data_IF_020911356210
#
_entry.id   IF_020911356210
#
_cell.length_a   1.000
_cell.length_b   1.000
_cell.length_c   1.000
_cell.angle_alpha   90.00
_cell.angle_beta   90.00
_cell.angle_gamma   90.00
#
_symmetry.space_group_name_H-M   'P 1'
#
loop_
_entity.id
_entity.type
_entity.pdbx_description
1 polymer ?
#
# COMPACT_ATOMS: atom_id res chain seq x y z
N UNK A 1 0.99 -37.45 -5.06
CA UNK A 1 1.24 -35.51 -5.28
C UNK A 1 -0.57 -35.24 -4.90
N UNK A 2 -0.40 -34.84 -3.04
CA UNK A 2 -1.24 -34.78 -1.94
C UNK A 2 -2.14 -34.05 -2.72
N UNK A 3 -3.67 -34.57 -2.90
CA UNK A 3 -4.78 -33.73 -2.66
C UNK A 3 -4.59 -32.54 -1.88
N UNK A 4 -4.03 -32.16 -0.91
CA UNK A 4 -3.60 -30.54 -0.13
C UNK A 4 -3.18 -30.25 -1.30
N UNK A 5 -2.21 -30.30 -2.39
CA UNK A 5 -1.82 -28.60 -2.95
C UNK A 5 -3.30 -28.45 -3.57
N UNK A 6 -4.32 -29.57 -4.58
CA UNK A 6 -5.09 -29.30 -5.31
C UNK A 6 -6.33 -28.08 -4.34
N UNK A 7 -6.20 -28.55 -3.10
CA UNK A 7 -7.37 -27.84 -2.39
C UNK A 7 -6.77 -26.53 -2.01
N UNK A 8 -5.77 -26.33 -1.82
CA UNK A 8 -4.95 -25.11 -1.42
C UNK A 8 -4.85 -24.02 -3.06
N UNK A 9 -4.56 -24.19 -3.80
CA UNK A 9 -4.39 -24.03 -5.24
C UNK A 9 -6.23 -23.40 -5.81
N UNK A 10 -7.08 -24.47 -5.53
CA UNK A 10 -8.36 -24.13 -5.77
C UNK A 10 -8.60 -22.92 -4.59
N UNK A 11 -8.62 -22.90 -3.28
CA UNK A 11 -8.78 -21.86 -2.31
C UNK A 11 -7.63 -20.49 -3.22
N UNK A 12 -6.59 -21.07 -3.23
CA UNK A 12 -6.07 -19.70 -3.65
C UNK A 12 -6.93 -19.03 -5.54
N UNK A 13 -6.94 -19.74 -6.11
CA UNK A 13 -7.79 -18.93 -7.00
C UNK A 13 -9.41 -18.46 -6.67
N UNK A 14 -9.98 -19.17 -5.88
CA UNK A 14 -11.25 -18.52 -5.21
C UNK A 14 -10.91 -16.87 -4.61
N UNK A 15 -9.72 -17.42 -4.06
CA UNK A 15 -9.68 -15.20 -3.48
C UNK A 15 -9.55 -14.47 -4.47
N UNK A 16 -9.60 -14.58 -5.66
CA UNK A 16 -9.57 -13.49 -7.35
C UNK A 16 -10.90 -13.40 -7.86
N UNK A 17 -11.74 -14.65 -7.60
CA UNK A 17 -13.11 -14.93 -8.48
C UNK A 17 -13.68 -13.82 -8.07
N UNK A 18 -13.96 -12.53 -7.43
CA UNK A 18 -14.92 -11.90 -7.25
C UNK A 18 -14.09 -10.58 -7.19
N UNK A 19 -12.92 -9.93 -7.44
CA UNK A 19 -12.19 -8.66 -6.81
C UNK A 19 -13.07 -7.26 -7.56
N UNK A 20 -13.78 -6.86 -6.26
CA UNK A 20 -14.60 -5.67 -6.50
C UNK A 20 -13.69 -4.57 -7.37
N UNK A 21 -14.64 -3.62 -8.17
CA UNK A 21 -14.14 -2.84 -9.25
C UNK A 21 -13.37 -1.71 -8.25
N UNK A 22 -12.35 -1.58 -8.88
CA UNK A 22 -11.50 -0.39 -8.32
C UNK A 22 -11.79 1.06 -8.11
N UNK A 23 -12.34 1.68 -7.55
CA UNK A 23 -12.77 3.54 -7.38
C UNK A 23 -11.95 3.74 -8.33
N UNK A 24 -12.33 4.35 -9.35
CA UNK A 24 -11.58 5.38 -10.68
C UNK A 24 -10.88 6.26 -10.05
N UNK A 25 -11.20 6.95 -8.70
CA UNK A 25 -10.51 7.75 -7.89
C UNK A 25 -8.93 7.47 -7.51
N UNK A 26 -8.87 5.71 -6.85
CA UNK A 26 -7.76 5.88 -6.92
C UNK A 26 -6.55 5.66 -7.74
N UNK A 27 -7.66 5.46 -8.88
CA UNK A 27 -6.32 5.60 -10.25
C UNK A 27 -5.78 6.96 -10.75
N UNK A 28 -6.42 8.26 -9.96
CA UNK A 28 -5.93 9.26 -10.51
C UNK A 28 -3.95 9.09 -10.45
N UNK A 29 -3.39 9.11 -9.40
CA UNK A 29 -2.31 9.33 -8.92
C UNK A 29 -1.53 8.46 -10.13
N UNK A 30 -2.25 7.33 -10.51
CA UNK A 30 -1.61 6.54 -11.56
C UNK A 30 -1.66 7.13 -12.84
N UNK A 31 -2.70 7.67 -13.36
CA UNK A 31 -3.34 8.59 -14.67
C UNK A 31 -1.84 9.71 -14.53
N UNK A 32 -1.63 10.30 -13.44
CA UNK A 32 -1.28 11.46 -13.16
C UNK A 32 -0.02 11.26 -13.58
N UNK A 33 1.03 10.09 -12.96
CA UNK A 33 2.52 9.57 -13.54
C UNK A 33 2.21 8.78 -14.85
N UNK A 34 1.49 8.33 -15.55
CA UNK A 34 1.45 8.16 -16.70
C UNK A 34 1.22 8.66 -17.59
N UNK A 35 0.83 9.86 -17.74
CA UNK A 35 0.62 11.00 -18.30
C UNK A 35 1.88 11.71 -18.39
N UNK A 36 2.28 12.38 -16.79
CA UNK A 36 3.11 13.62 -16.70
C UNK A 36 4.25 13.21 -17.25
N UNK A 37 5.01 11.90 -17.06
CA UNK A 37 6.28 11.26 -17.40
C UNK A 37 6.74 11.31 -18.66
N UNK A 38 5.61 10.76 -19.85
CA UNK A 38 6.07 11.00 -20.80
C UNK A 38 5.89 12.89 -21.43
N UNK A 39 4.75 13.64 -20.74
CA UNK A 39 5.29 14.95 -21.36
C UNK A 39 6.41 15.84 -20.51
N UNK A 40 6.41 15.28 -19.80
CA UNK A 40 8.09 15.32 -18.95
C UNK A 40 9.37 15.60 -19.68
N UNK A 41 9.29 14.06 -20.21
CA UNK A 41 10.23 13.90 -21.41
C UNK A 41 10.60 14.14 -22.41
N UNK A 42 9.59 14.68 -22.74
CA UNK A 42 9.36 15.40 -24.50
C UNK A 42 9.78 17.22 -23.75
N UNK A 43 9.94 18.11 -22.90
CA UNK A 43 9.89 19.24 -22.41
C UNK A 43 11.32 19.24 -21.68
N UNK A 44 11.92 18.09 -21.22
CA UNK A 44 13.32 18.06 -20.87
C UNK A 44 14.04 16.75 -21.60
N UNK A 45 13.91 16.57 -23.19
CA UNK A 45 14.42 15.55 -23.54
C UNK A 45 16.02 15.01 -23.36
N UNK A 46 17.01 16.15 -22.72
CA UNK A 46 18.27 16.25 -22.54
C UNK A 46 18.70 15.83 -20.87
N UNK A 47 17.42 15.78 -19.93
CA UNK A 47 17.45 15.84 -18.18
C UNK A 47 16.16 14.96 -18.02
N UNK A 48 16.61 13.33 -18.33
CA UNK A 48 15.18 12.29 -17.88
C UNK A 48 15.09 12.17 -16.70
N UNK A 49 16.35 12.49 -16.06
CA UNK A 49 15.95 12.60 -14.37
C UNK A 49 14.91 13.32 -14.12
N UNK A 50 15.10 14.65 -14.22
CA UNK A 50 14.36 15.45 -13.63
C UNK A 50 12.78 15.25 -14.40
N UNK A 51 13.06 15.02 -15.31
CA UNK A 51 11.37 14.92 -15.95
C UNK A 51 10.82 13.38 -15.25
N UNK A 52 11.57 12.37 -14.68
CA UNK A 52 10.92 11.48 -13.45
C UNK A 52 10.39 12.13 -12.43
N UNK A 53 11.54 12.77 -11.70
CA UNK A 53 11.58 13.26 -10.50
C UNK A 53 10.10 14.39 -10.27
N UNK A 54 9.89 15.37 -11.35
CA UNK A 54 9.02 16.14 -11.17
C UNK A 54 7.38 15.41 -11.63
N UNK A 55 7.38 14.42 -12.72
CA UNK A 55 6.17 13.94 -12.73
C UNK A 55 5.85 12.61 -11.58
N UNK A 56 6.98 12.04 -10.62
CA UNK A 56 6.84 11.23 -9.85
C UNK A 56 6.03 12.64 -8.98
N UNK A 57 6.77 13.45 -8.23
CA UNK A 57 6.41 14.27 -7.21
C UNK A 57 4.64 14.84 -7.44
N UNK A 58 4.63 15.10 -8.54
CA UNK A 58 3.09 15.21 -8.67
C UNK A 58 2.56 13.65 -8.71
N UNK A 59 2.85 12.79 -8.65
CA UNK A 59 2.02 11.57 -8.64
C UNK A 59 1.28 11.74 -7.07
N UNK A 60 2.70 11.82 -6.13
CA UNK A 60 2.64 11.82 -4.99
C UNK A 60 1.93 13.36 -4.48
N UNK A 61 1.63 14.00 -4.88
CA UNK A 61 1.31 15.26 -4.77
C UNK A 61 -0.93 15.00 -5.06
N UNK A 62 -0.87 14.36 -5.71
CA UNK A 62 -2.39 14.04 -6.75
C UNK A 62 -2.92 13.09 -5.72
N UNK A 63 -1.99 11.90 -5.17
CA UNK A 63 -2.14 11.06 -4.16
C UNK A 63 -2.71 11.82 -2.84
N UNK A 64 -1.74 12.86 -2.20
CA UNK A 64 -1.65 13.23 -0.83
C UNK A 64 -2.87 14.14 -0.87
N UNK A 65 -3.17 14.66 -2.17
CA UNK A 65 -4.26 15.36 -2.42
C UNK A 65 -5.88 14.99 -1.77
N UNK A 66 -6.00 13.76 -2.61
CA UNK A 66 -7.20 12.89 -2.44
C UNK A 66 -7.18 12.32 -0.86
N UNK A 67 -5.80 11.74 -0.49
CA UNK A 67 -6.13 11.07 1.22
C UNK A 67 -5.76 12.33 2.12
N UNK A 68 -6.06 13.53 1.98
CA UNK A 68 -5.95 14.53 3.44
C UNK A 68 -7.32 14.88 2.92
N UNK A 69 -8.67 15.06 1.76
CA UNK A 69 -9.36 15.15 1.91
C UNK A 69 -10.12 14.11 3.26
N UNK A 70 -9.71 13.21 2.50
CA UNK A 70 -10.53 11.96 3.54
C UNK A 70 -9.81 11.89 5.11
N UNK A 71 -8.40 12.41 5.47
CA UNK A 71 -7.64 12.26 6.54
C UNK A 71 -8.89 13.11 7.55
N UNK A 72 -8.59 14.76 7.03
CA UNK A 72 -9.66 15.92 7.50
C UNK A 72 -10.85 15.36 8.06
N UNK A 73 -11.53 14.54 7.31
CA UNK A 73 -12.72 14.58 7.54
C UNK A 73 -13.32 13.40 8.75
N UNK A 74 -11.92 12.43 8.59
CA UNK A 74 -11.89 11.60 10.19
C UNK A 74 -11.23 11.91 11.55
N UNK A 75 -10.38 13.01 11.00
CA UNK A 75 -9.76 13.26 12.14
C UNK A 75 -10.70 14.73 12.84
N UNK A 76 -11.65 15.24 12.10
CA UNK A 76 -12.51 16.33 12.52
C UNK A 76 -14.05 15.59 13.13
N UNK A 77 -13.95 14.22 13.20
CA UNK A 77 -14.93 13.27 14.27
C UNK A 77 -14.45 12.38 15.27
N UNK A 78 -12.93 12.45 15.57
CA UNK A 78 -12.23 11.68 16.62
C UNK A 78 -11.12 12.31 17.32
N UNK A 79 -10.93 12.94 18.17
CA UNK A 79 -10.49 13.22 19.80
C UNK A 79 -9.50 11.68 19.90
N UNK A 80 -8.43 11.95 20.66
CA UNK A 80 -7.45 11.17 21.07
C UNK A 80 -6.61 10.75 20.26
N UNK A 81 -6.58 10.34 18.83
CA UNK A 81 -5.61 9.76 17.97
C UNK A 81 -4.98 10.81 17.04
N UNK A 82 -5.02 11.98 17.52
CA UNK A 82 -4.18 12.97 16.06
C UNK A 82 -2.51 12.60 15.37
N UNK A 83 -1.78 12.60 17.01
CA UNK A 83 -0.39 12.68 16.91
C UNK A 83 0.23 11.00 15.83
N UNK A 84 -0.24 9.96 15.99
CA UNK A 84 0.34 9.47 15.30
C UNK A 84 -0.16 9.09 13.80
N UNK A 85 -1.66 9.82 13.42
CA UNK A 85 -2.03 9.98 12.26
C UNK A 85 -1.03 11.08 11.40
N UNK A 86 -0.75 11.99 12.19
CA UNK A 86 -0.30 13.65 12.09
C UNK A 86 1.33 12.93 11.53
N UNK A 87 1.82 12.40 12.20
CA UNK A 87 3.09 11.40 11.89
C UNK A 87 3.11 10.63 10.89
N UNK A 88 2.53 9.60 9.96
CA UNK A 88 2.45 9.41 8.63
C UNK A 88 1.44 10.01 7.82
N UNK A 89 0.68 11.11 8.15
CA UNK A 89 0.28 12.19 7.40
C UNK A 89 1.83 13.23 6.69
N UNK A 90 2.76 13.13 7.61
CA UNK A 90 3.52 14.37 7.55
C UNK A 90 5.14 13.24 6.81
N UNK A 91 5.05 12.08 7.44
CA UNK A 91 6.14 10.44 6.99
C UNK A 91 6.19 10.96 5.50
N UNK A 92 4.83 10.51 4.60
CA UNK A 92 5.08 10.42 3.40
C UNK A 92 5.28 11.36 2.43
N UNK A 93 4.80 13.24 2.75
CA UNK A 93 5.28 13.75 2.20
C UNK A 93 7.04 14.34 2.23
N UNK A 94 7.44 14.24 3.37
CA UNK A 94 8.81 14.30 4.03
C UNK A 94 9.78 13.57 2.97
N UNK A 95 8.97 11.90 3.04
CA UNK A 95 10.02 10.83 2.25
C UNK A 95 10.16 11.51 0.75
N UNK A 96 9.23 11.86 0.66
CA UNK A 96 9.15 12.23 -1.12
C UNK A 96 9.91 13.45 -1.50
N UNK A 97 10.18 14.46 -0.44
CA UNK A 97 10.60 15.87 -0.71
C UNK A 97 11.84 15.33 -0.46
N UNK A 98 13.00 14.33 0.44
CA UNK A 98 13.55 13.85 0.48
C UNK A 98 14.45 13.11 -0.64
N UNK A 99 13.39 12.29 -1.46
CA UNK A 99 13.54 11.21 -2.03
C UNK A 99 13.86 12.33 -3.73
N UNK A 100 13.39 13.26 -3.53
CA UNK A 100 13.26 14.21 -4.94
C UNK A 100 14.74 14.42 -5.20
N UNK A 101 15.76 14.22 -4.70
CA UNK A 101 17.11 14.82 -4.64
C UNK A 101 17.43 13.67 -5.97
N UNK A 102 17.16 12.48 -6.39
CA UNK A 102 17.31 11.77 -7.31
C UNK A 102 16.42 10.46 -8.04
N UNK A 103 16.44 10.09 -8.72
CA UNK A 103 15.12 9.25 -9.38
C UNK A 103 15.29 8.00 -8.62
N UNK A 104 17.17 7.78 -8.86
CA UNK A 104 16.48 6.39 -7.70
C UNK A 104 16.54 6.08 -6.29
N UNK A 105 16.46 7.21 -5.56
CA UNK A 105 16.09 7.19 -3.98
C UNK A 105 14.26 7.55 -4.00
N UNK A 106 13.83 8.01 -5.33
CA UNK A 106 12.49 8.01 -5.42
C UNK A 106 11.75 6.90 -5.77
N UNK A 107 12.36 5.97 -6.62
CA UNK A 107 12.21 4.56 -6.85
C UNK A 107 12.07 3.66 -5.45
N UNK A 108 12.94 3.99 -4.15
CA UNK A 108 12.93 2.93 -2.86
C UNK A 108 11.87 3.56 -2.86
N UNK A 109 11.15 5.35 -2.70
CA UNK A 109 10.06 5.86 -1.38
C UNK A 109 9.04 4.39 -1.30
N UNK A 110 8.59 3.83 -1.95
CA UNK A 110 7.49 3.04 -1.66
C UNK A 110 7.87 1.80 -0.68
N UNK A 111 9.38 1.14 -0.88
CA UNK A 111 9.95 0.57 0.00
C UNK A 111 10.03 0.99 1.79
N UNK A 112 10.29 1.74 1.72
CA UNK A 112 10.99 2.81 2.56
C UNK A 112 9.46 2.84 3.33
N UNK A 113 8.43 3.65 3.11
CA UNK A 113 7.03 3.73 3.21
C UNK A 113 6.44 2.31 3.93
N UNK A 114 6.98 1.13 3.31
CA UNK A 114 6.28 -0.26 3.42
C UNK A 114 7.07 -0.97 4.62
N UNK A 115 8.57 -0.56 4.48
CA UNK A 115 9.69 -0.71 6.25
C UNK A 115 9.33 0.33 7.50
N UNK A 116 8.54 0.99 7.11
CA UNK A 116 7.92 1.91 8.67
C UNK A 116 6.64 1.12 8.68
N UNK A 117 6.01 0.38 7.86
CA UNK A 117 4.70 -0.12 8.37
C UNK A 117 5.17 -1.66 9.00
N UNK A 118 6.53 -1.85 8.38
CA UNK A 118 6.81 -3.67 8.77
C UNK A 118 7.53 -3.50 10.31
N UNK A 119 7.97 -2.25 10.44
CA UNK A 119 8.15 -2.08 11.85
C UNK A 119 7.06 -1.80 12.99
N UNK A 120 6.04 -0.59 12.38
CA UNK A 120 5.07 -0.34 13.17
C UNK A 120 4.20 -1.74 13.47
N UNK A 121 4.00 -2.86 12.30
CA UNK A 121 3.32 -3.95 12.66
C UNK A 121 3.98 -5.04 13.68
N UNK A 122 4.99 -5.00 13.29
CA UNK A 122 6.56 -5.67 14.12
C UNK A 122 5.96 -5.67 15.61
N UNK A 123 6.07 -4.27 16.14
CA UNK A 123 6.25 -4.01 17.42
C UNK A 123 4.64 -4.19 17.95
N UNK A 124 4.01 -3.31 17.22
CA UNK A 124 2.49 -4.70 17.71
C UNK A 124 2.25 -5.65 17.73
N UNK A 125 2.96 -6.77 17.39
CA UNK A 125 3.07 -8.11 17.22
C UNK A 125 3.71 -8.46 18.74
N UNK A 126 4.96 -7.83 18.72
CA UNK A 126 5.77 -8.36 19.86
C UNK A 126 5.23 -7.65 21.67
N UNK A 127 4.39 -6.41 21.30
CA UNK A 127 3.56 -6.23 22.57
C UNK A 127 2.25 -6.64 22.34
N UNK A 128 1.60 -7.77 21.55
CA UNK A 128 0.53 -7.98 21.88
C UNK A 128 -0.49 -6.76 21.36
N UNK A 129 -0.09 -5.63 21.36
CA UNK A 129 -1.01 -4.52 21.23
C UNK A 129 -2.07 -4.31 20.58
N UNK A 130 -1.48 -4.95 19.14
CA UNK A 130 -2.08 -5.07 18.00
C UNK A 130 -3.09 -3.40 17.77
N UNK A 131 -2.68 -2.50 18.48
CA UNK A 131 -2.93 -0.62 18.32
C UNK A 131 -3.49 -0.50 16.96
N UNK A 132 -1.93 -0.29 16.06
CA UNK A 132 -2.24 0.15 14.62
C UNK A 132 -3.33 -0.55 13.74
N UNK A 133 -3.54 -2.52 13.75
CA UNK A 133 -4.55 -2.77 13.02
C UNK A 133 -5.98 -2.00 13.47
N UNK A 134 -6.34 -2.06 14.68
CA UNK A 134 -7.40 -1.68 14.97
C UNK A 134 -7.52 0.10 15.01
N UNK A 135 -6.81 0.69 15.10
CA UNK A 135 -6.77 1.96 13.79
C UNK A 135 -7.05 2.33 13.02
N UNK A 136 -6.65 0.99 11.89
CA UNK A 136 -7.01 1.22 10.46
C UNK A 136 -8.21 0.26 10.15
N UNK A 137 -8.62 -1.00 11.33
CA UNK A 137 -9.72 -1.14 10.64
C UNK A 137 -11.20 -1.36 12.43
N UNK A 138 -11.41 0.51 12.34
CA UNK A 138 -11.85 0.11 13.44
C UNK A 138 -13.63 -0.45 13.24
N UNK A 139 -13.89 -1.44 14.30
CA UNK A 139 -15.22 -2.04 13.79
C UNK A 139 -15.09 -3.55 14.90
N UNK A 140 -16.37 -3.75 15.33
CA UNK A 140 -16.58 -4.89 15.84
C UNK A 140 -16.27 -6.05 14.66
N UNK A 141 -16.92 -6.35 13.72
CA UNK A 141 -16.25 -7.23 12.59
C UNK A 141 -14.90 -6.90 12.42
N UNK A 142 -14.10 -6.55 12.74
CA UNK A 142 -12.87 -6.80 12.75
C UNK A 142 -11.71 -7.18 14.20
N UNK A 143 -12.23 -6.71 15.03
CA UNK A 143 -12.06 -6.83 16.40
C UNK A 143 -11.17 -7.49 16.78
N UNK A 144 -12.01 -9.15 16.69
CA UNK A 144 -11.54 -10.36 16.75
C UNK A 144 -10.58 -10.77 16.19
N UNK A 145 -10.37 -10.40 14.56
CA UNK A 145 -9.38 -10.63 14.03
C UNK A 145 -7.77 -9.74 14.31
N UNK A 146 -7.70 -8.82 15.47
CA UNK A 146 -6.76 -7.78 15.46
C UNK A 146 -5.62 -8.75 15.33
N UNK A 147 -4.93 -9.94 15.68
CA UNK A 147 -3.69 -10.29 15.53
C UNK A 147 -3.59 -10.93 13.97
N UNK A 148 -4.72 -11.76 13.55
CA UNK A 148 -4.36 -11.85 11.76
C UNK A 148 -4.26 -11.05 11.48
N UNK A 149 -5.00 -9.90 11.05
CA UNK A 149 -4.71 -8.57 10.59
C UNK A 149 -3.54 -7.97 10.61
N UNK A 150 -3.00 -8.10 12.20
CA UNK A 150 -1.63 -7.67 12.39
C UNK A 150 -0.56 -7.86 11.45
N UNK A 151 -0.27 -9.68 11.47
CA UNK A 151 0.72 -10.47 10.78
C UNK A 151 0.12 -11.02 9.26
N UNK A 152 -1.06 -10.93 8.68
CA UNK A 152 -1.54 -10.33 7.64
C UNK A 152 -0.84 -9.13 6.85
N UNK A 153 -0.87 -7.98 7.65
CA UNK A 153 -0.30 -6.67 7.03
C UNK A 153 1.29 -6.58 7.64
N UNK A 154 1.77 -7.42 8.06
CA UNK A 154 3.05 -7.48 8.28
C UNK A 154 3.69 -8.18 6.87
N UNK A 155 3.47 -9.39 6.26
CA UNK A 155 3.32 -9.84 4.96
C UNK A 155 2.94 -9.08 3.71
N UNK A 156 2.29 -8.53 3.93
CA UNK A 156 1.59 -7.57 2.58
C UNK A 156 2.64 -6.71 2.79
N UNK A 157 3.66 -5.87 3.73
CA UNK A 157 4.34 -4.54 3.52
C UNK A 157 5.70 -5.29 2.95
N UNK A 158 5.86 -6.54 3.44
CA UNK A 158 7.13 -7.36 2.98
C UNK A 158 7.29 -7.91 1.78
N UNK A 159 5.98 -8.20 1.09
CA UNK A 159 5.58 -8.09 -0.24
C UNK A 159 6.05 -7.36 -1.10
N UNK A 160 5.38 -5.79 -0.42
CA UNK A 160 5.58 -4.89 -1.30
C UNK A 160 7.29 -4.36 -1.09
N UNK A 161 8.09 -4.72 -0.06
CA UNK A 161 9.53 -4.24 -0.31
C UNK A 161 9.90 -5.02 -1.36
N UNK A 162 9.97 -6.51 -1.30
CA UNK A 162 9.97 -7.54 -2.29
C UNK A 162 10.26 -7.19 -3.69
N UNK A 163 8.96 -6.65 -3.98
CA UNK A 163 8.19 -6.63 -5.47
C UNK A 163 8.94 -5.07 -5.43
N UNK A 164 9.04 -4.13 -5.07
CA UNK A 164 9.58 -3.00 -5.74
C UNK A 164 10.71 -2.78 -5.75
N UNK A 165 11.49 -3.36 -4.91
CA UNK A 165 12.96 -3.71 -4.97
C UNK A 165 13.58 -4.42 -6.21
N UNK A 166 13.09 -5.82 -6.51
CA UNK A 166 12.92 -6.75 -7.54
C UNK A 166 12.62 -5.94 -9.01
N UNK A 167 11.26 -4.96 -8.65
CA UNK A 167 11.73 -3.92 -10.11
C UNK A 167 12.06 -3.56 -10.23
N UNK A 168 13.04 -2.02 -9.23
CA UNK A 168 13.75 -1.84 -9.55
C UNK A 168 15.47 -2.29 -9.98
N UNK A 169 15.91 -3.49 -9.39
CA UNK A 169 16.62 -4.18 -10.23
C UNK A 169 16.39 -4.95 -11.53
N UNK A 170 14.96 -5.18 -12.07
CA UNK A 170 15.07 -5.82 -13.32
C UNK A 170 14.92 -5.14 -14.27
N UNK A 171 13.87 -4.01 -14.12
CA UNK A 171 13.34 -3.68 -15.24
C UNK A 171 14.31 -1.83 -15.30
N UNK A 172 13.75 -1.35 -16.52
CA UNK A 172 14.80 -0.01 -16.86
C UNK A 172 13.38 1.41 -15.99
N UNK A 173 13.70 2.04 -16.07
CA UNK A 173 12.49 3.43 -15.39
C UNK A 173 11.56 3.30 -15.52
N UNK A 174 11.21 3.25 -16.89
CA UNK A 174 9.68 3.55 -17.80
C UNK A 174 9.17 1.94 -17.69
N UNK A 175 10.06 0.76 -17.41
CA UNK A 175 9.05 -0.39 -16.99
C UNK A 175 8.57 -0.10 -15.24
N UNK A 176 9.59 0.43 -14.33
CA UNK A 176 8.95 0.85 -13.07
C UNK A 176 8.13 1.54 -12.80
N UNK A 177 7.97 3.04 -13.58
CA UNK A 177 6.49 3.73 -13.92
C UNK A 177 5.79 3.18 -14.03
N UNK A 178 5.80 2.19 -15.41
CA UNK A 178 4.53 1.49 -15.57
C UNK A 178 4.06 0.53 -14.29
N UNK A 179 4.72 -0.20 -13.93
CA UNK A 179 4.93 -0.89 -12.55
C UNK A 179 4.02 -0.07 -11.67
N UNK A 180 4.51 1.08 -11.04
CA UNK A 180 3.91 1.51 -10.04
C UNK A 180 2.71 1.92 -9.71
N UNK A 181 2.60 2.75 -11.51
CA UNK A 181 1.45 3.19 -11.72
C UNK A 181 0.08 2.04 -11.83
N UNK A 182 0.64 0.92 -11.97
CA UNK A 182 0.04 -0.64 -11.89
C UNK A 182 -0.50 -0.77 -10.16
N UNK A 183 0.59 -0.35 -9.25
CA UNK A 183 0.52 -0.78 -7.88
C UNK A 183 -0.81 -0.77 -7.22
N UNK A 184 -1.36 0.20 -6.89
CA UNK A 184 -3.03 0.72 -6.51
C UNK A 184 -4.00 -0.65 -7.23
N UNK A 185 -4.12 -0.93 -8.11
CA UNK A 185 -4.73 -2.71 -8.75
C UNK A 185 -3.83 -3.61 -7.85
N UNK A 186 -3.34 -4.31 -8.12
CA UNK A 186 -2.07 -4.85 -7.37
C UNK A 186 -2.56 -4.85 -6.13
N UNK A 187 -2.30 -3.67 -5.15
CA UNK A 187 -3.10 -3.52 -3.93
C UNK A 187 -4.39 -4.04 -3.50
N UNK A 188 -5.11 -3.33 -4.30
CA UNK A 188 -6.60 -3.74 -4.11
C UNK A 188 -6.37 -5.12 -3.95
N UNK A 189 -5.83 -6.22 -5.45
CA UNK A 189 -6.03 -7.44 -5.50
C UNK A 189 -5.69 -8.08 -4.34
N UNK A 190 -3.90 -8.05 -3.78
CA UNK A 190 -3.85 -8.71 -2.66
C UNK A 190 -4.45 -8.49 -1.14
N UNK A 191 -5.06 -7.51 -1.00
CA UNK A 191 -5.33 -6.85 -0.39
C UNK A 191 -7.16 -7.50 0.30
N UNK A 192 -7.74 -7.45 -1.23
CA UNK A 192 -8.91 -8.68 -1.14
C UNK A 192 -8.97 -9.41 -0.98
N UNK A 193 -7.62 -10.49 -1.41
CA UNK A 193 -7.14 -11.79 -1.17
C UNK A 193 -6.97 -12.14 0.26
N UNK A 194 -6.22 -11.09 0.65
CA UNK A 194 -5.36 -11.14 2.23
C UNK A 194 -7.13 -11.21 3.12
N UNK A 195 -7.83 -10.26 3.17
CA UNK A 195 -9.04 -10.13 4.01
C UNK A 195 -9.55 -11.77 3.85
N UNK A 196 -10.07 -12.35 2.78
CA UNK A 196 -10.96 -13.13 2.76
C UNK A 196 -10.05 -14.37 2.89
N UNK A 197 -8.99 -14.60 2.43
CA UNK A 197 -7.96 -15.73 3.56
C UNK A 197 -7.97 -15.33 5.08
N UNK A 198 -7.38 -13.74 5.96
CA UNK A 198 -7.83 -13.96 7.17
C UNK A 198 -9.22 -14.32 7.47
N UNK A 199 -10.48 -13.66 7.01
CA UNK A 199 -11.98 -14.53 7.31
C UNK A 199 -12.33 -15.65 7.27
N UNK A 200 -11.94 -16.53 6.22
CA UNK A 200 -11.94 -18.10 5.76
C UNK A 200 -11.30 -18.89 6.45
N UNK A 201 -9.76 -18.50 7.04
CA UNK A 201 -9.20 -19.28 8.01
C UNK A 201 -9.08 -19.16 9.41
N UNK A 202 -10.13 -18.37 9.46
CA UNK A 202 -9.91 -17.82 10.98
C UNK A 202 -11.59 -17.91 11.34
N UNK A 203 -12.34 -19.48 11.70
CA UNK A 203 -13.38 -19.19 12.40
C UNK A 203 -14.15 -18.13 13.10
N UNK A 204 -15.02 -17.89 13.21
CA UNK A 204 -15.72 -16.98 14.17
C UNK A 204 -16.06 -16.92 15.45
N UNK A 205 -14.87 -16.43 16.48
CA UNK A 205 -15.11 -16.49 17.88
C UNK A 205 -16.56 -16.84 18.15
N UNK A 206 -17.57 -16.78 17.74
CA UNK A 206 -18.94 -16.94 18.20
C UNK A 206 -19.04 -18.16 18.38
N UNK A 207 -18.96 -19.22 17.17
CA UNK A 207 -19.00 -20.20 16.79
C UNK A 207 -18.31 -21.16 17.67
N UNK A 208 -17.62 -20.96 18.51
CA UNK A 208 -17.14 -21.48 19.69
C UNK A 208 -17.65 -21.65 21.07
N UNK A 209 -18.62 -21.27 21.24
CA UNK A 209 -19.37 -21.63 22.46
C UNK A 209 -20.94 -22.39 22.04
#
# INVERSE_FOLDING_TARGET
>A
MDGRIWISLRIFAALFEKIPMIEARVMLPSAVLLIAFPVCRTLWPDQPDIAFVVAFVLCQTARFSLRWRAQFAREARREGTGRKRMVGAFLIPGAVIFAAQSPELCQHVPSMISAGFVILFAIDAMDSSYSTARAYWPGAVYAPYARELTQAMLVLHLIYILLNETMIAAVSLEGWVVFYAFLPVVHHVLLTAFFRTVFWVTPDPERRS
#
